data_IF_118594079732
#
_entry.id   IF_118594079732
#
_cell.length_a   1.000
_cell.length_b   1.000
_cell.length_c   1.000
_cell.angle_alpha   90.00
_cell.angle_beta   90.00
_cell.angle_gamma   90.00
#
_symmetry.space_group_name_H-M   'P 1'
#
loop_
_entity.id
_entity.type
_entity.pdbx_description
1 polymer ?
#
# COMPACT_ATOMS: atom_id res chain seq x y z
N UNK A 1 -16.76 4.66 -16.74
CA UNK A 1 -17.38 6.01 -17.54
C UNK A 1 -16.61 7.35 -16.76
N UNK A 2 -16.32 7.13 -15.45
CA UNK A 2 -15.65 8.29 -14.40
C UNK A 2 -14.15 8.58 -14.85
N UNK A 3 -13.74 7.38 -15.02
CA UNK A 3 -11.75 7.28 -15.28
C UNK A 3 -11.47 7.52 -16.91
N UNK A 4 -12.29 7.66 -17.69
CA UNK A 4 -12.29 8.32 -19.08
C UNK A 4 -12.49 9.18 -19.45
N UNK A 5 -12.65 10.61 -18.72
CA UNK A 5 -12.98 11.79 -18.55
C UNK A 5 -12.11 12.88 -17.53
N UNK A 6 -11.16 12.24 -16.87
CA UNK A 6 -9.85 12.83 -16.22
C UNK A 6 -9.38 14.12 -17.19
N UNK A 7 -8.52 13.41 -17.65
CA UNK A 7 -8.58 14.34 -19.11
C UNK A 7 -9.17 15.92 -19.15
N UNK A 8 -10.42 15.40 -19.42
CA UNK A 8 -11.34 16.73 -19.64
C UNK A 8 -11.72 17.63 -18.02
N UNK A 9 -11.68 17.14 -17.21
CA UNK A 9 -11.69 17.66 -15.91
C UNK A 9 -10.59 18.24 -15.16
N UNK A 10 -9.54 17.91 -15.59
CA UNK A 10 -7.94 17.93 -14.96
C UNK A 10 -6.96 17.92 -16.55
N UNK A 11 -6.90 19.02 -17.12
CA UNK A 11 -6.12 18.97 -18.77
C UNK A 11 -4.54 19.11 -18.00
N UNK A 12 -4.31 19.39 -17.28
CA UNK A 12 -3.03 19.95 -16.56
C UNK A 12 -2.75 18.34 -15.52
N UNK A 13 -1.72 17.82 -15.72
CA UNK A 13 -1.44 16.42 -14.82
C UNK A 13 -0.64 17.40 -13.32
N UNK A 14 -0.39 18.76 -13.55
CA UNK A 14 -0.22 19.17 -11.94
C UNK A 14 -1.58 18.95 -11.03
N UNK A 15 -2.43 18.99 -11.81
CA UNK A 15 -3.84 19.35 -10.77
C UNK A 15 -4.42 17.70 -10.54
N UNK A 16 -3.29 16.63 -10.37
CA UNK A 16 -3.91 15.57 -10.00
C UNK A 16 -3.10 14.95 -9.03
N UNK A 17 -3.78 14.60 -8.18
CA UNK A 17 -3.23 14.00 -6.53
C UNK A 17 -3.64 12.08 -6.46
N UNK A 18 -3.03 11.36 -6.34
CA UNK A 18 -2.95 9.97 -6.10
C UNK A 18 -2.88 9.57 -5.05
N UNK A 19 -4.33 8.98 -4.53
CA UNK A 19 -4.16 8.37 -2.82
C UNK A 19 -4.85 6.73 -2.77
N UNK A 20 -3.76 5.86 -2.50
CA UNK A 20 -4.19 4.66 -2.58
C UNK A 20 -3.37 3.62 -1.38
N UNK A 21 -4.50 3.03 -1.17
CA UNK A 21 -3.63 2.12 0.02
C UNK A 21 -2.79 1.07 0.00
N UNK A 22 -1.47 0.95 0.97
CA UNK A 22 -0.06 -0.41 0.69
C UNK A 22 -0.69 -0.41 2.14
N UNK A 23 -0.39 -2.30 1.84
CA UNK A 23 -0.48 -2.99 3.16
C UNK A 23 0.86 -3.31 2.70
N UNK A 24 1.79 -3.54 4.05
CA UNK A 24 2.57 -4.29 4.20
C UNK A 24 2.80 -5.33 5.60
N UNK A 25 2.97 -6.60 5.97
CA UNK A 25 2.80 -7.50 6.43
C UNK A 25 4.42 -8.00 6.58
N UNK A 26 4.69 -7.58 8.05
CA UNK A 26 6.14 -8.05 8.56
C UNK A 26 6.56 -9.60 8.26
N UNK A 27 5.76 -10.80 8.06
CA UNK A 27 6.09 -11.87 8.30
C UNK A 27 5.66 -12.39 6.83
N UNK A 28 5.50 -11.67 5.86
CA UNK A 28 5.86 -11.54 4.16
C UNK A 28 7.28 -11.55 3.95
N UNK A 29 7.91 -10.67 4.66
CA UNK A 29 9.56 -10.28 3.93
C UNK A 29 10.20 -11.49 4.88
N UNK A 30 10.11 -12.41 5.78
CA UNK A 30 10.90 -13.60 6.32
C UNK A 30 10.37 -14.67 5.73
N UNK A 31 9.67 -14.97 4.92
CA UNK A 31 8.40 -16.47 4.13
C UNK A 31 9.50 -15.87 2.97
N UNK A 32 9.93 -15.02 2.38
CA UNK A 32 10.63 -14.95 1.36
C UNK A 32 12.50 -15.54 1.23
N UNK A 33 12.98 -15.25 2.45
CA UNK A 33 14.00 -16.04 2.82
C UNK A 33 13.93 -17.38 3.09
N UNK A 34 13.61 -18.14 3.07
CA UNK A 34 13.11 -19.38 3.99
C UNK A 34 12.49 -20.66 2.74
N UNK A 35 12.61 -20.19 1.38
CA UNK A 35 12.20 -20.71 0.21
C UNK A 35 13.20 -21.82 -0.52
N UNK A 36 14.33 -21.63 -0.18
CA UNK A 36 15.28 -22.56 -1.05
C UNK A 36 16.18 -23.65 -0.35
N UNK A 37 15.96 -24.99 -1.08
CA UNK A 37 16.60 -26.02 -0.97
C UNK A 37 17.58 -26.56 -1.51
N UNK A 38 18.65 -27.06 -1.46
CA UNK A 38 19.47 -28.11 -1.94
C UNK A 38 19.56 -28.40 -3.37
N UNK A 39 19.95 -28.14 -4.29
CA UNK A 39 19.92 -28.90 -5.46
C UNK A 39 20.01 -30.78 -5.32
N UNK A 40 18.57 -31.02 -5.78
CA UNK A 40 18.24 -33.00 -5.35
C UNK A 40 17.59 -33.01 -4.40
N UNK A 41 17.29 -31.65 -3.07
CA UNK A 41 16.21 -32.11 -2.28
C UNK A 41 14.85 -31.56 -2.42
N UNK A 42 14.11 -32.21 -1.91
CA UNK A 42 12.53 -31.46 -2.57
C UNK A 42 12.62 -30.35 -0.88
N UNK A 43 12.24 -29.27 -1.23
CA UNK A 43 11.78 -28.06 -0.63
C UNK A 43 10.16 -28.49 0.19
N UNK A 44 9.97 -28.75 1.30
CA UNK A 44 8.78 -29.14 2.35
C UNK A 44 8.92 -28.49 3.38
N UNK A 45 8.22 -27.20 3.52
CA UNK A 45 8.81 -26.77 4.96
C UNK A 45 7.01 -26.62 4.81
N UNK A 46 6.35 -27.09 6.29
CA UNK A 46 5.04 -26.90 7.16
C UNK A 46 5.50 -25.52 8.12
N UNK A 47 4.72 -24.67 7.87
CA UNK A 47 5.03 -23.97 9.07
C UNK A 47 3.47 -23.42 9.24
N UNK A 48 3.14 -22.98 10.71
CA UNK A 48 2.10 -22.36 10.73
C UNK A 48 2.05 -20.72 9.90
N UNK A 49 0.77 -20.14 9.39
CA UNK A 49 0.57 -18.93 8.80
C UNK A 49 0.40 -18.05 9.94
N UNK A 50 1.73 -17.35 10.36
CA UNK A 50 1.62 -16.26 11.47
C UNK A 50 1.60 -15.27 10.99
N UNK A 51 0.56 -14.47 11.13
CA UNK A 51 0.52 -12.92 10.28
C UNK A 51 1.36 -12.03 11.32
N UNK A 52 2.38 -11.31 10.91
CA UNK A 52 3.10 -10.52 11.70
C UNK A 52 2.34 -9.16 11.89
N UNK A 53 3.08 -8.35 12.73
CA UNK A 53 2.54 -6.70 12.61
C UNK A 53 2.19 -6.31 10.88
N UNK A 54 1.30 -6.11 10.91
CA UNK A 54 0.51 -5.66 9.46
C UNK A 54 0.49 -4.11 9.83
N UNK A 55 1.15 -3.28 8.57
CA UNK A 55 1.25 -1.64 8.85
C UNK A 55 0.72 -1.33 7.17
N UNK A 56 -0.42 -0.43 7.26
CA UNK A 56 -1.20 0.06 5.89
C UNK A 56 -0.61 1.13 6.00
N UNK A 57 0.08 2.01 5.00
CA UNK A 57 0.27 3.41 4.40
C UNK A 57 -0.37 3.77 3.54
N UNK A 58 -1.00 5.00 3.84
CA UNK A 58 -1.65 6.09 3.05
C UNK A 58 -1.14 6.95 2.17
N UNK A 59 -0.47 7.22 0.91
CA UNK A 59 0.55 8.15 0.48
C UNK A 59 -0.50 8.97 -0.57
N UNK A 60 -0.07 10.59 -0.23
CA UNK A 60 -0.94 11.11 -1.23
C UNK A 60 0.33 11.61 -2.21
N UNK A 61 0.31 10.68 -3.43
CA UNK A 61 1.37 10.90 -4.50
C UNK A 61 0.96 12.27 -5.77
N UNK A 62 1.98 12.80 -5.84
CA UNK A 62 2.11 13.60 -7.22
C UNK A 62 3.00 13.53 -8.07
N UNK A 63 3.22 14.37 -9.27
CA UNK A 63 4.38 14.16 -10.10
C UNK A 63 5.91 14.27 -9.41
N UNK A 64 5.80 15.26 -8.51
CA UNK A 64 6.75 15.76 -7.37
C UNK A 64 7.36 14.41 -6.54
N UNK A 65 6.45 13.72 -6.55
CA UNK A 65 6.73 13.00 -5.48
C UNK A 65 5.40 12.27 -4.20
N UNK A 66 6.02 12.06 -3.20
CA UNK A 66 5.15 11.78 -1.80
C UNK A 66 4.70 12.97 -1.47
N UNK A 67 3.67 13.74 -0.95
CA UNK A 67 3.59 15.08 -0.56
C UNK A 67 2.79 14.73 0.93
N UNK A 68 2.11 13.76 1.16
CA UNK A 68 1.80 13.57 2.44
C UNK A 68 1.38 11.60 2.55
N UNK A 69 1.48 11.71 3.94
CA UNK A 69 1.85 10.26 4.03
C UNK A 69 1.29 9.56 5.41
N UNK A 70 0.03 8.82 5.68
CA UNK A 70 -0.33 8.26 7.03
C UNK A 70 0.38 6.93 7.49
N UNK A 71 0.97 6.45 8.30
CA UNK A 71 1.21 5.35 8.72
C UNK A 71 0.46 4.75 9.45
N UNK A 72 -0.15 3.53 9.46
CA UNK A 72 -1.06 2.74 10.97
C UNK A 72 -0.54 1.67 10.73
N UNK A 73 -1.14 0.65 12.25
CA UNK A 73 -1.01 -0.47 12.27
C UNK A 73 -2.24 -1.25 11.84
N UNK A 74 -2.38 -2.22 11.00
CA UNK A 74 -3.61 -2.73 10.47
C UNK A 74 -3.99 -2.14 9.94
N UNK A 75 -5.38 -2.22 9.47
CA UNK A 75 -6.61 -1.85 8.16
C UNK A 75 -6.27 -0.31 8.06
N UNK A 76 -6.35 -0.07 6.46
CA UNK A 76 -7.07 1.81 7.42
C UNK A 76 -8.59 1.22 7.13
N UNK A 77 -9.54 2.14 7.90
CA UNK A 77 -10.66 2.36 8.06
C UNK A 77 -11.30 3.21 7.14
N UNK A 78 -12.70 3.69 6.93
CA UNK A 78 -13.24 4.30 6.17
C UNK A 78 -13.13 5.91 6.83
N UNK A 79 -13.25 5.85 7.72
CA UNK A 79 -13.37 7.12 8.73
C UNK A 79 -11.97 8.25 8.60
N UNK A 80 -11.11 6.95 9.34
CA UNK A 80 -9.61 7.31 9.09
C UNK A 80 -9.13 7.74 8.07
N UNK A 81 -9.81 7.14 6.85
CA UNK A 81 -9.25 7.74 5.40
C UNK A 81 -10.25 8.88 5.34
N UNK A 82 -11.14 8.88 5.42
CA UNK A 82 -11.52 10.34 5.23
C UNK A 82 -11.20 11.67 6.08
N UNK A 83 -10.67 11.52 7.19
CA UNK A 83 -9.86 12.23 8.33
C UNK A 83 -8.76 12.84 8.20
N UNK A 84 -8.06 11.38 7.28
CA UNK A 84 -6.49 12.25 6.54
C UNK A 84 -6.79 13.03 5.54
N UNK A 85 -8.25 12.74 4.71
CA UNK A 85 -8.14 13.48 3.31
C UNK A 85 -8.81 14.96 4.01
N UNK A 86 -9.16 15.01 4.84
CA UNK A 86 -9.71 16.59 5.46
C UNK A 86 -8.50 17.49 6.02
N UNK A 87 -7.58 16.49 6.94
CA UNK A 87 -5.98 16.72 7.25
C UNK A 87 -5.33 17.55 6.29
N UNK A 88 -4.99 16.58 4.86
CA UNK A 88 -3.97 16.86 3.88
C UNK A 88 -4.18 17.08 3.00
N UNK A 89 -5.64 16.93 2.43
CA UNK A 89 -5.65 17.33 0.98
C UNK A 89 -7.41 18.18 0.59
N UNK A 90 -7.80 17.90 2.17
CA UNK A 90 -9.07 19.66 1.62
C UNK A 90 -9.30 20.72 2.44
#
# INVERSE_FOLDING_TARGET
LYMNHIAAEAPDANMLMFVDEAAKDECTSVCSRCGRSQKGVRCIARKHFVHGSWHSIVPVITLDGIIAYDIIEGPVNGAHFVQFLKDHVV
#
